data_IF_157060790044
#
_entry.id   IF_157060790044
#
_cell.length_a   1.000
_cell.length_b   1.000
_cell.length_c   1.000
_cell.angle_alpha   90.00
_cell.angle_beta   90.00
_cell.angle_gamma   90.00
#
_symmetry.space_group_name_H-M   'P 1'
#
loop_
_entity.id
_entity.type
_entity.pdbx_description
1 polymer ?
#
# COMPACT_ATOMS: atom_id res chain seq x y z
N UNK A 1 13.44 -28.67 -43.06
CA UNK A 1 12.53 -27.52 -42.51
C UNK A 1 11.54 -27.56 -40.92
N UNK A 2 10.78 -28.13 -40.94
CA UNK A 2 10.15 -28.03 -39.72
C UNK A 2 10.80 -28.69 -38.58
N UNK A 3 11.61 -29.85 -38.55
CA UNK A 3 12.85 -30.87 -37.98
C UNK A 3 14.01 -29.65 -37.89
N UNK A 4 14.61 -29.03 -38.66
CA UNK A 4 15.45 -27.78 -37.84
C UNK A 4 15.45 -26.68 -37.28
N UNK A 5 13.98 -26.28 -37.94
CA UNK A 5 13.61 -25.48 -36.39
C UNK A 5 13.27 -25.32 -35.07
N UNK A 6 12.64 -26.70 -34.89
CA UNK A 6 12.83 -27.90 -33.60
C UNK A 6 14.34 -28.14 -33.33
N UNK A 7 14.96 -28.22 -33.42
CA UNK A 7 16.80 -28.37 -33.21
C UNK A 7 17.02 -26.95 -32.91
N UNK A 8 16.80 -25.68 -33.83
CA UNK A 8 17.39 -24.47 -33.08
C UNK A 8 16.97 -23.94 -32.09
N UNK A 9 15.07 -24.29 -31.81
CA UNK A 9 14.53 -24.06 -30.74
C UNK A 9 14.89 -24.92 -29.30
N UNK A 10 15.54 -25.70 -29.39
CA UNK A 10 15.93 -26.79 -28.59
C UNK A 10 17.41 -26.23 -28.11
N UNK A 11 18.04 -25.96 -29.13
CA UNK A 11 19.21 -25.44 -28.80
C UNK A 11 19.13 -24.45 -28.56
N UNK A 12 18.32 -23.18 -28.79
CA UNK A 12 18.56 -22.00 -27.95
C UNK A 12 17.57 -21.79 -26.42
N UNK A 13 16.90 -23.05 -26.08
CA UNK A 13 16.36 -23.26 -24.84
C UNK A 13 17.53 -23.75 -23.83
N UNK A 14 18.63 -24.59 -24.93
CA UNK A 14 19.68 -25.56 -23.38
C UNK A 14 20.98 -24.31 -23.54
N UNK A 15 21.12 -23.12 -24.43
CA UNK A 15 21.92 -22.20 -24.42
C UNK A 15 22.48 -21.47 -23.52
N UNK A 16 21.47 -21.11 -23.07
CA UNK A 16 21.25 -20.55 -21.79
C UNK A 16 21.37 -21.03 -20.35
N UNK A 17 23.11 -21.38 -20.68
CA UNK A 17 23.77 -21.73 -19.18
C UNK A 17 23.80 -20.65 -18.22
N UNK A 18 23.03 -19.77 -17.85
CA UNK A 18 22.89 -19.08 -16.81
C UNK A 18 22.73 -20.04 -15.43
N UNK A 19 24.37 -19.92 -15.00
CA UNK A 19 24.20 -20.82 -13.27
C UNK A 19 23.37 -20.40 -12.17
N UNK A 20 22.18 -21.36 -11.96
CA UNK A 20 21.48 -22.38 -11.00
C UNK A 20 21.08 -21.06 -10.71
N UNK A 21 20.53 -20.35 -11.15
CA UNK A 21 19.16 -19.58 -10.29
C UNK A 21 18.45 -20.72 -10.10
N UNK A 22 19.05 -20.67 -8.50
CA UNK A 22 18.39 -21.62 -7.55
C UNK A 22 16.84 -20.84 -6.95
N UNK A 23 16.01 -20.94 -7.99
CA UNK A 23 14.80 -20.76 -7.86
C UNK A 23 14.27 -20.97 -6.13
N UNK A 24 14.42 -20.54 -5.16
CA UNK A 24 13.34 -20.62 -4.10
C UNK A 24 12.33 -20.17 -3.92
N UNK A 25 11.45 -21.59 -4.19
CA UNK A 25 9.96 -21.67 -4.13
C UNK A 25 9.52 -21.54 -2.46
N UNK A 26 10.02 -21.32 -1.70
CA UNK A 26 9.56 -21.06 -0.64
C UNK A 26 9.53 -19.32 -0.26
N UNK A 27 10.48 -18.51 -0.29
CA UNK A 27 10.32 -17.16 -1.24
C UNK A 27 9.78 -16.52 -2.35
N UNK A 28 9.16 -17.36 -3.19
CA UNK A 28 8.18 -17.13 -4.20
C UNK A 28 7.23 -17.21 -3.64
N UNK A 29 6.61 -17.84 -3.17
CA UNK A 29 5.09 -18.60 -2.31
C UNK A 29 5.10 -17.17 -1.38
N UNK A 30 6.26 -16.73 -0.40
CA UNK A 30 5.83 -15.93 0.54
C UNK A 30 5.48 -14.46 -0.35
N UNK A 31 6.42 -14.62 -1.09
CA UNK A 31 6.11 -13.06 -1.63
C UNK A 31 4.35 -12.75 -2.83
N UNK A 32 4.01 -14.08 -2.94
CA UNK A 32 2.98 -13.97 -3.37
C UNK A 32 1.75 -13.89 -2.50
N UNK A 33 1.91 -14.63 -1.11
CA UNK A 33 1.28 -14.53 -0.44
C UNK A 33 0.93 -13.10 0.51
N UNK A 34 2.45 -12.20 0.45
CA UNK A 34 2.09 -10.91 0.80
C UNK A 34 1.53 -9.92 -0.09
N UNK A 35 2.23 -10.14 -1.39
CA UNK A 35 1.32 -9.10 -2.65
C UNK A 35 0.08 -9.37 -2.13
N UNK A 36 -1.22 -10.73 -2.05
CA UNK A 36 -2.42 -10.62 -1.80
C UNK A 36 -2.77 -9.93 -0.90
N UNK A 37 -1.86 -10.06 0.67
CA UNK A 37 -2.09 -9.26 1.72
C UNK A 37 -2.08 -7.65 1.13
N UNK A 38 -1.23 -7.24 0.61
CA UNK A 38 -0.99 -6.37 0.28
C UNK A 38 -1.82 -5.46 -0.80
N UNK A 39 -2.35 -6.00 -1.67
CA UNK A 39 -3.59 -6.07 -3.02
C UNK A 39 -4.76 -5.23 -2.00
N UNK A 40 -5.03 -5.71 -1.26
CA UNK A 40 -6.10 -5.44 -0.50
C UNK A 40 -6.18 -4.14 0.67
N UNK A 41 -4.96 -3.59 0.47
CA UNK A 41 -4.27 -2.57 1.50
C UNK A 41 -4.35 -0.96 0.47
N UNK A 42 -5.16 0.23 0.82
CA UNK A 42 -4.68 1.67 0.52
C UNK A 42 -3.95 2.32 1.38
N UNK A 43 -3.54 2.91 1.22
CA UNK A 43 -2.36 3.78 1.99
C UNK A 43 -2.85 5.43 1.77
N UNK A 44 -3.80 6.00 2.70
CA UNK A 44 -4.13 7.47 2.88
C UNK A 44 -3.06 8.36 3.66
N UNK A 45 -2.57 9.31 2.75
CA UNK A 45 -1.44 10.28 3.43
C UNK A 45 -2.35 11.67 3.75
N UNK A 46 -1.51 12.57 4.66
CA UNK A 46 -1.53 13.88 5.05
C UNK A 46 -3.63 13.73 5.34
N UNK A 47 -3.35 13.10 6.60
CA UNK A 47 -4.96 13.21 7.18
C UNK A 47 -4.30 13.45 8.70
N UNK A 48 -5.23 14.96 8.89
CA UNK A 48 -5.32 14.98 10.45
C UNK A 48 -4.76 13.78 11.71
N UNK A 49 -3.87 14.24 12.20
CA UNK A 49 -3.84 13.19 13.95
C UNK A 49 -3.89 14.01 14.44
N UNK A 50 -4.57 13.81 15.51
CA UNK A 50 -4.95 14.63 16.77
C UNK A 50 -4.24 13.59 17.49
N UNK A 51 -2.97 14.12 18.26
CA UNK A 51 -2.35 13.19 19.34
C UNK A 51 -2.34 13.48 20.42
N UNK A 52 -3.35 14.36 20.67
CA UNK A 52 -3.32 15.05 22.71
C UNK A 52 -5.25 13.98 22.70
N UNK A 53 -5.43 13.38 21.94
CA UNK A 53 -6.51 12.54 22.43
C UNK A 53 -5.70 11.26 23.00
N UNK A 54 -6.89 10.27 23.63
CA UNK A 54 -6.62 9.00 23.97
C UNK A 54 -6.94 7.89 22.51
N UNK A 55 -6.29 6.82 22.51
CA UNK A 55 -6.17 5.75 21.62
C UNK A 55 -7.36 5.16 20.75
N UNK A 56 -8.29 5.11 21.81
CA UNK A 56 -9.81 4.48 20.85
C UNK A 56 -10.31 5.75 20.46
N UNK A 57 -10.41 6.80 20.99
CA UNK A 57 -10.96 7.87 19.97
C UNK A 57 -10.15 8.41 18.92
N UNK A 58 -9.21 8.61 19.16
CA UNK A 58 -8.32 8.69 17.86
C UNK A 58 -8.38 7.57 16.53
N UNK A 59 -8.19 6.59 16.99
CA UNK A 59 -9.58 5.31 16.15
C UNK A 59 -10.82 5.99 15.73
N UNK A 60 -11.33 6.52 16.27
CA UNK A 60 -12.79 6.62 15.80
C UNK A 60 -12.99 7.87 14.89
N UNK A 61 -11.96 8.83 15.27
CA UNK A 61 -11.84 9.43 14.13
C UNK A 61 -10.91 9.77 12.90
N UNK A 62 -10.29 8.82 13.01
CA UNK A 62 -9.99 8.07 11.90
C UNK A 62 -10.54 7.26 10.99
N UNK A 63 -11.04 6.47 11.72
CA UNK A 63 -11.99 6.25 11.04
C UNK A 63 -13.38 6.92 10.13
N UNK A 64 -13.68 7.88 11.02
CA UNK A 64 -14.75 8.70 10.56
C UNK A 64 -13.97 9.96 9.36
N UNK A 65 -12.95 10.08 9.34
CA UNK A 65 -11.89 10.81 8.16
C UNK A 65 -11.92 9.52 7.34
N UNK A 66 -11.30 8.31 7.34
CA UNK A 66 -11.51 7.49 5.59
C UNK A 66 -12.59 7.60 5.22
N UNK A 67 -13.83 7.18 6.04
CA UNK A 67 -14.89 6.98 5.91
C UNK A 67 -15.36 7.98 4.42
N UNK A 68 -15.72 9.54 5.14
CA UNK A 68 -15.66 10.61 4.39
C UNK A 68 -14.77 10.51 3.31
N UNK A 69 -13.59 10.74 3.21
CA UNK A 69 -12.69 10.59 1.98
C UNK A 69 -13.41 9.48 1.31
N UNK A 70 -13.44 7.86 1.39
CA UNK A 70 -14.23 6.78 0.37
C UNK A 70 -15.23 7.12 -0.43
N UNK A 71 -16.29 7.79 0.98
CA UNK A 71 -17.56 8.28 0.58
C UNK A 71 -17.43 9.31 -0.83
N UNK A 72 -16.28 9.66 -1.44
CA UNK A 72 -15.78 10.72 -2.40
C UNK A 72 -15.98 10.09 -3.97
N UNK A 73 -15.76 8.63 -2.96
CA UNK A 73 -15.71 7.94 -4.60
C UNK A 73 -16.72 6.73 -5.02
N UNK A 74 -17.41 5.98 -3.45
CA UNK A 74 -17.77 5.23 -3.86
C UNK A 74 -18.81 4.87 -2.15
N UNK A 75 -19.85 4.50 -2.17
CA UNK A 75 -20.02 4.16 -0.67
C UNK A 75 -19.95 2.65 -0.05
N UNK A 76 -19.43 3.11 1.43
CA UNK A 76 -18.25 2.32 1.60
C UNK A 76 -18.87 1.63 3.46
N UNK A 77 -19.38 0.42 3.50
CA UNK A 77 -19.84 0.13 4.73
C UNK A 77 -18.25 -0.02 5.55
N UNK A 78 -18.56 0.98 6.69
CA UNK A 78 -17.30 1.02 7.58
C UNK A 78 -16.86 -0.09 8.37
N UNK A 79 -17.96 -1.27 8.58
CA UNK A 79 -17.48 -2.52 9.46
C UNK A 79 -16.53 -3.67 8.38
N UNK A 80 -16.43 -2.99 7.69
CA UNK A 80 -15.62 -4.24 6.58
C UNK A 80 -14.35 -3.65 6.51
N UNK A 81 -13.80 -2.50 7.00
CA UNK A 81 -12.44 -1.86 6.79
C UNK A 81 -11.67 -2.14 8.09
N UNK A 82 -11.26 -2.60 7.90
CA UNK A 82 -9.22 -2.35 9.38
C UNK A 82 -9.10 -0.98 8.72
N UNK A 83 -8.91 -0.48 9.82
CA UNK A 83 -8.02 1.08 9.74
C UNK A 83 -6.84 1.26 10.74
N UNK A 84 -5.75 1.38 10.47
CA UNK A 84 -4.51 1.47 11.33
C UNK A 84 -3.42 2.48 10.79
N UNK A 85 -2.98 3.57 11.56
CA UNK A 85 -2.32 3.86 11.21
C UNK A 85 -0.64 3.22 10.98
N UNK A 86 0.38 3.46 10.33
CA UNK A 86 1.53 3.15 9.92
C UNK A 86 2.69 3.73 10.76
N UNK A 87 3.54 3.42 11.72
CA UNK A 87 4.44 3.99 12.31
C UNK A 87 4.04 4.19 13.58
N UNK A 88 4.83 4.58 14.37
CA UNK A 88 4.68 4.93 16.30
C UNK A 88 4.45 6.35 16.35
N UNK A 89 3.35 6.63 17.57
CA UNK A 89 2.85 7.55 17.39
C UNK A 89 4.21 8.94 18.31
N UNK A 90 4.13 9.45 17.99
CA UNK A 90 5.04 10.43 18.18
C UNK A 90 4.89 11.46 19.22
N UNK A 91 4.49 11.50 20.59
CA UNK A 91 3.98 12.04 21.62
C UNK A 91 4.70 13.33 22.10
N UNK A 92 6.21 13.93 21.58
CA UNK A 92 6.48 14.93 21.58
C UNK A 92 7.05 15.65 20.50
N UNK A 93 6.02 17.01 20.43
CA UNK A 93 6.10 18.03 19.34
C UNK A 93 7.29 18.50 19.23
N UNK A 94 8.19 18.36 20.29
CA UNK A 94 9.20 18.99 20.60
C UNK A 94 10.45 18.09 20.36
N UNK A 95 10.52 16.83 20.28
CA UNK A 95 11.60 15.65 19.53
C UNK A 95 11.04 16.24 17.94
N UNK A 96 12.54 16.67 17.47
CA UNK A 96 13.04 16.68 16.21
C UNK A 96 13.45 15.25 16.59
N UNK A 97 12.17 13.95 16.10
CA UNK A 97 13.06 12.67 16.06
C UNK A 97 12.92 12.47 14.63
N UNK A 98 13.69 12.56 13.94
CA UNK A 98 14.21 12.50 13.06
C UNK A 98 13.87 11.61 11.80
N UNK A 99 12.46 12.78 11.69
CA UNK A 99 12.71 12.67 9.64
C UNK A 99 14.42 12.85 9.17
N UNK A 100 15.09 11.97 8.52
CA UNK A 100 16.81 12.10 8.64
C UNK A 100 16.33 13.38 7.65
N UNK A 101 15.84 14.13 7.64
CA UNK A 101 15.86 15.78 6.78
C UNK A 101 14.95 17.01 7.37
N UNK A 102 14.89 16.83 8.75
CA UNK A 102 14.40 18.27 9.29
C UNK A 102 13.28 18.56 9.10
N UNK A 103 12.33 18.10 8.63
CA UNK A 103 11.01 18.23 8.26
C UNK A 103 9.85 18.69 9.85
N UNK A 104 8.93 19.31 9.32
CA UNK A 104 8.22 19.19 10.22
C UNK A 104 7.29 18.09 11.22
N UNK A 105 6.68 17.89 11.84
CA UNK A 105 5.94 16.77 12.22
C UNK A 105 5.15 16.18 11.48
N UNK A 106 4.84 15.10 10.79
CA UNK A 106 4.21 14.41 9.72
C UNK A 106 3.43 13.73 10.52
N UNK A 107 2.09 14.13 10.13
CA UNK A 107 0.63 13.11 10.25
C UNK A 107 0.86 11.61 9.69
N UNK A 108 1.05 10.82 10.44
CA UNK A 108 1.06 9.14 10.16
C UNK A 108 0.53 8.73 8.94
N UNK A 109 0.67 8.14 8.11
CA UNK A 109 -0.02 7.83 7.40
C UNK A 109 -0.92 6.55 7.30
N UNK A 110 -2.16 6.57 7.34
CA UNK A 110 -3.49 5.67 7.37
C UNK A 110 -3.60 4.73 6.16
N UNK A 111 -3.33 3.26 6.84
CA UNK A 111 -3.35 1.85 5.97
C UNK A 111 -5.06 1.48 6.50
N UNK A 112 -5.52 1.51 5.19
CA UNK A 112 -6.72 0.95 5.22
C UNK A 112 -6.55 -0.37 4.31
N UNK A 113 -7.87 -1.80 4.77
CA UNK A 113 -7.48 -2.79 4.61
C UNK A 113 -9.12 -2.75 4.15
N UNK A 114 -8.86 -3.80 3.13
CA UNK A 114 -10.42 -3.91 2.52
C UNK A 114 -10.90 -5.54 2.52
N UNK A 115 -12.03 -5.98 2.55
CA UNK A 115 -12.32 -7.83 2.34
C UNK A 115 -11.98 -7.65 1.36
N UNK A 116 -12.03 -7.20 0.17
CA UNK A 116 -11.41 -7.85 -0.70
C UNK A 116 -10.56 -6.86 -1.75
N UNK A 117 -9.76 -7.38 -2.73
CA UNK A 117 -9.04 -6.33 -4.08
C UNK A 117 -9.32 -5.78 -4.51
N UNK A 118 -10.50 -6.20 -5.16
CA UNK A 118 -11.41 -5.45 -5.99
C UNK A 118 -12.03 -4.10 -5.83
N UNK A 119 -12.45 -4.46 -4.47
CA UNK A 119 -12.64 -2.89 -4.08
C UNK A 119 -11.66 -1.75 -4.00
N UNK A 120 -10.26 -2.44 -3.42
CA UNK A 120 -9.21 -1.40 -3.33
C UNK A 120 -8.89 -0.68 -4.69
N UNK A 121 -8.81 -1.95 -5.88
CA UNK A 121 -8.95 -1.32 -6.60
C UNK A 121 -9.94 -0.58 -7.58
N UNK A 122 -10.93 -0.46 -6.98
CA UNK A 122 -11.66 0.39 -8.14
C UNK A 122 -11.76 1.47 -7.10
N UNK A 123 -11.26 1.80 -6.16
CA UNK A 123 -11.03 3.14 -5.23
C UNK A 123 -9.87 3.37 -5.93
N UNK A 124 -8.77 2.67 -6.16
CA UNK A 124 -7.23 3.87 -6.61
C UNK A 124 -7.67 3.79 -8.21
N UNK A 125 -8.82 3.52 -8.92
CA UNK A 125 -9.24 3.77 -10.05
C UNK A 125 -9.90 4.55 -10.50
N UNK A 126 -10.74 4.91 -9.66
CA UNK A 126 -12.26 6.01 -9.70
C UNK A 126 -11.28 7.33 -8.64
N UNK A 127 -10.43 7.53 -8.10
CA UNK A 127 -10.16 8.45 -7.15
C UNK A 127 -9.83 9.29 -8.38
N UNK A 128 -10.27 10.34 -8.07
CA UNK A 128 -9.97 11.82 -8.53
C UNK A 128 -8.71 12.48 -8.11
N UNK A 129 -7.89 12.48 -9.54
CA UNK A 129 -6.57 13.12 -9.79
C UNK A 129 -7.01 14.47 -8.87
N UNK A 130 -6.85 15.04 -7.71
CA UNK A 130 -6.80 16.53 -7.45
C UNK A 130 -5.60 16.48 -8.10
N UNK A 131 -5.07 17.31 -8.68
CA UNK A 131 -3.80 18.03 -9.85
C UNK A 131 -3.20 18.64 -8.62
N UNK A 132 -1.82 18.53 -8.33
CA UNK A 132 -1.26 18.83 -7.23
C UNK A 132 -1.77 21.08 -7.66
N UNK A 133 -2.25 21.46 -5.82
CA UNK A 133 -2.02 22.58 -6.03
C UNK A 133 -1.23 23.39 -6.36
N UNK A 134 -0.85 23.57 -7.45
CA UNK A 134 0.23 24.66 -8.03
C UNK A 134 0.05 25.74 -7.10
N UNK A 135 1.14 26.07 -6.55
CA UNK A 135 1.59 26.83 -5.73
C UNK A 135 1.75 28.62 -6.28
N UNK A 136 0.57 29.14 -6.68
CA UNK A 136 0.59 30.38 -7.49
C UNK A 136 1.32 31.44 -6.15
#
# INVERSE_FOLDING_TARGET
MLMEEMKELKNSVLGTKDEKATFDMEAICAEVIDREKRSKNIIIYNVTENIDMGSSQRLTEDKQQVIQILNQITEINPNELIISRIGNVQKNKNETSTSRNGGPPRERPIKVTFPNSEQALFILRNKKVKSPMTYV
#
